data_IF_464954220583
#
_entry.id   IF_464954220583
#
_cell.length_a   1.000
_cell.length_b   1.000
_cell.length_c   1.000
_cell.angle_alpha   90.00
_cell.angle_beta   90.00
_cell.angle_gamma   90.00
#
_symmetry.space_group_name_H-M   'P 1'
#
loop_
_entity.id
_entity.type
_entity.pdbx_description
1 polymer ?
#
# COMPACT_ATOMS: atom_id res chain seq x y z
N UNK A 1 18.49 -0.16 18.68
CA UNK A 1 17.04 0.19 19.23
C UNK A 1 16.80 -0.73 18.35
N UNK A 2 15.74 -1.70 18.56
CA UNK A 2 14.80 -2.93 18.08
C UNK A 2 13.36 -2.60 17.48
N UNK A 3 13.23 -2.09 16.48
CA UNK A 3 11.78 -1.59 15.57
C UNK A 3 11.36 -3.42 15.80
N UNK A 4 10.65 -3.61 16.98
CA UNK A 4 9.86 -4.80 16.52
C UNK A 4 8.58 -4.03 16.21
N UNK A 5 8.12 -5.01 14.56
CA UNK A 5 6.96 -5.02 13.83
C UNK A 5 5.95 -4.95 14.70
N UNK A 6 4.84 -4.09 14.69
CA UNK A 6 3.70 -4.00 15.70
C UNK A 6 3.15 -5.79 15.49
N UNK A 7 3.39 -5.85 16.50
CA UNK A 7 2.86 -7.30 16.80
C UNK A 7 1.60 -7.45 16.18
N UNK A 8 1.44 -8.24 15.11
CA UNK A 8 -0.40 -8.68 14.58
C UNK A 8 -1.21 -8.71 15.42
N UNK A 9 -1.80 -7.97 15.30
CA UNK A 9 -2.79 -7.83 16.33
C UNK A 9 -3.65 -8.72 16.55
N UNK A 10 -4.01 -9.76 17.59
CA UNK A 10 -4.61 -11.20 17.42
C UNK A 10 -5.85 -10.65 17.69
N UNK A 11 -6.50 -10.85 16.56
CA UNK A 11 -7.71 -10.25 16.98
C UNK A 11 -8.95 -11.35 17.85
N UNK A 12 -9.72 -10.80 18.64
CA UNK A 12 -10.41 -11.43 19.41
C UNK A 12 -11.49 -12.34 18.23
N UNK A 13 -12.25 -13.01 18.42
CA UNK A 13 -13.29 -13.69 17.60
C UNK A 13 -14.00 -12.13 17.11
N UNK A 14 -14.16 -12.34 16.08
CA UNK A 14 -16.13 -11.49 15.03
C UNK A 14 -16.03 -10.14 15.76
N UNK A 15 -15.42 -9.32 15.70
CA UNK A 15 -16.05 -7.74 16.28
C UNK A 15 -17.54 -7.92 16.04
N UNK A 16 -18.43 -8.25 16.71
CA UNK A 16 -20.30 -7.97 16.79
C UNK A 16 -20.03 -6.52 16.64
N UNK A 17 -20.42 -5.72 15.54
CA UNK A 17 -20.61 -4.18 15.11
C UNK A 17 -21.20 -3.67 16.34
N UNK A 18 -20.97 -2.52 17.28
CA UNK A 18 -21.67 -2.08 18.49
C UNK A 18 -22.41 -1.55 17.94
N UNK A 19 -23.56 -2.02 18.20
CA UNK A 19 -25.08 -1.04 17.54
C UNK A 19 -24.99 0.51 18.59
N UNK A 20 -25.48 1.29 18.42
CA UNK A 20 -25.63 2.50 18.71
C UNK A 20 -24.23 3.45 18.78
N UNK A 21 -23.86 4.02 18.32
CA UNK A 21 -22.66 5.42 18.58
C UNK A 21 -23.36 6.12 17.59
N UNK A 22 -23.41 7.15 17.37
CA UNK A 22 -23.70 8.21 16.40
C UNK A 22 -22.73 8.71 15.59
N UNK A 23 -22.18 8.59 13.86
CA UNK A 23 -20.96 8.70 13.29
C UNK A 23 -20.27 10.12 13.67
N UNK A 24 -19.19 9.71 14.65
CA UNK A 24 -17.42 10.74 13.82
C UNK A 24 -17.32 10.42 12.56
N UNK A 25 -17.40 11.65 12.28
CA UNK A 25 -17.02 12.30 10.81
C UNK A 25 -16.68 10.83 9.92
N UNK A 26 -17.07 10.16 8.67
CA UNK A 26 -16.56 9.90 7.66
C UNK A 26 -15.34 9.98 7.25
N UNK A 27 -14.00 9.54 7.57
CA UNK A 27 -12.87 9.51 6.57
C UNK A 27 -12.22 8.11 5.66
N UNK A 28 -11.81 8.85 4.76
CA UNK A 28 -11.17 7.58 3.17
C UNK A 28 -9.79 7.67 3.83
N UNK A 29 -9.27 6.16 3.07
CA UNK A 29 -7.79 6.22 2.67
C UNK A 29 -8.41 5.79 1.16
N UNK A 30 -7.16 5.56 0.73
CA UNK A 30 -7.17 6.12 -0.88
C UNK A 30 -5.77 4.81 -1.05
N UNK A 31 -6.11 4.02 -2.06
CA UNK A 31 -5.48 2.92 -2.42
C UNK A 31 -5.43 3.66 -3.71
N UNK A 32 -3.86 3.26 -4.31
CA UNK A 32 -3.42 3.70 -5.57
C UNK A 32 -2.87 2.91 -6.24
N UNK A 33 -3.27 2.54 -7.70
CA UNK A 33 -2.52 1.10 -8.10
C UNK A 33 -2.03 1.49 -9.45
N UNK A 34 -0.52 1.45 -10.08
CA UNK A 34 0.55 2.60 -10.46
C UNK A 34 0.95 0.99 -11.42
N UNK A 35 1.45 2.03 -12.89
CA UNK A 35 1.88 1.10 -14.16
C UNK A 35 2.72 1.70 -14.56
N UNK A 36 3.53 1.81 -14.14
CA UNK A 36 4.94 2.66 -14.82
C UNK A 36 5.47 2.51 -16.18
N UNK A 37 5.54 0.87 -16.44
CA UNK A 37 5.99 0.43 -17.82
C UNK A 37 7.47 -0.43 -17.83
N UNK A 38 8.16 0.25 -16.60
CA UNK A 38 9.54 -0.31 -16.61
C UNK A 38 9.94 -1.19 -16.70
N UNK A 39 11.11 -1.70 -16.99
CA UNK A 39 11.86 -3.02 -17.05
C UNK A 39 11.70 -3.60 -15.89
N UNK A 40 11.81 -3.45 -14.48
CA UNK A 40 11.18 -3.71 -13.41
C UNK A 40 9.71 -4.29 -13.13
N UNK A 41 8.85 -3.39 -14.00
CA UNK A 41 7.31 -3.46 -14.02
C UNK A 41 7.07 -4.97 -14.60
N UNK A 42 7.56 -5.10 -15.78
CA UNK A 42 7.86 -6.30 -16.60
C UNK A 42 8.12 -7.51 -16.09
N UNK A 43 9.10 -7.51 -15.32
CA UNK A 43 9.77 -8.79 -14.70
C UNK A 43 8.43 -9.16 -13.30
N UNK A 44 8.53 -8.25 -12.56
CA UNK A 44 6.91 -8.02 -11.68
C UNK A 44 5.81 -8.34 -12.08
N UNK A 45 5.34 -8.09 -13.63
CA UNK A 45 4.36 -8.60 -14.29
C UNK A 45 4.32 -10.36 -14.66
N UNK A 46 5.51 -10.91 -14.38
CA UNK A 46 5.78 -12.11 -14.73
C UNK A 46 5.12 -13.04 -13.31
N UNK A 47 5.91 -12.27 -12.02
CA UNK A 47 5.51 -13.05 -10.96
C UNK A 47 4.24 -12.29 -9.94
N UNK A 48 3.62 -11.28 -10.65
CA UNK A 48 2.50 -11.13 -10.37
C UNK A 48 1.09 -11.30 -10.59
N UNK A 49 1.16 -11.20 -11.90
CA UNK A 49 0.35 -11.74 -13.22
C UNK A 49 -0.35 -10.99 -13.15
N UNK A 50 -0.35 -9.08 -13.28
CA UNK A 50 -1.51 -8.40 -13.01
C UNK A 50 -1.02 -7.16 -13.94
N UNK A 51 -1.71 -6.81 -14.14
CA UNK A 51 -1.72 -5.32 -14.99
C UNK A 51 -0.87 -4.47 -14.42
N UNK A 52 -1.50 -3.92 -13.23
CA UNK A 52 -0.61 -3.05 -12.08
C UNK A 52 0.40 -3.60 -11.18
N UNK A 53 1.35 -2.87 -10.85
CA UNK A 53 2.75 -4.16 -10.57
C UNK A 53 3.30 -3.06 -9.42
N UNK A 54 2.61 -2.00 -8.78
CA UNK A 54 2.87 -1.59 -7.76
C UNK A 54 1.32 -0.61 -6.82
N UNK A 55 1.60 -0.68 -5.67
CA UNK A 55 0.01 -0.02 -4.93
C UNK A 55 1.10 0.98 -3.96
N UNK A 56 0.23 2.14 -3.55
CA UNK A 56 0.28 2.82 -2.77
C UNK A 56 -0.81 2.92 -1.79
N UNK A 57 -0.25 3.88 -0.58
CA UNK A 57 -1.38 4.39 0.00
C UNK A 57 -1.43 5.41 0.86
N UNK A 58 -2.46 6.50 0.61
CA UNK A 58 -2.55 7.65 0.96
C UNK A 58 -3.97 7.77 1.96
N UNK A 59 -3.56 8.93 2.53
CA UNK A 59 -4.44 9.40 3.73
C UNK A 59 -5.34 10.22 3.65
N UNK A 60 -5.19 10.98 2.15
CA UNK A 60 -6.58 12.22 2.01
C UNK A 60 -6.86 11.85 0.52
N UNK A 61 -7.49 12.62 0.01
CA UNK A 61 -8.15 12.76 -1.76
C UNK A 61 -7.09 13.63 -2.42
N UNK A 62 -6.15 14.08 -2.29
CA UNK A 62 -4.92 14.69 -2.93
C UNK A 62 -3.97 14.13 -3.59
N UNK A 63 -3.96 12.90 -3.27
CA UNK A 63 -2.86 11.96 -3.20
C UNK A 63 -1.08 12.63 -3.20
N UNK A 64 -1.04 13.43 -1.78
CA UNK A 64 0.19 14.59 -2.17
C UNK A 64 1.22 13.93 -1.41
N UNK A 65 0.79 12.51 -0.64
CA UNK A 65 1.83 12.06 -0.05
C UNK A 65 0.73 10.32 -0.31
N UNK A 66 2.27 9.55 -1.10
CA UNK A 66 1.61 7.93 -1.29
C UNK A 66 3.12 7.28 -0.57
N UNK A 67 2.46 6.67 0.00
CA UNK A 67 3.29 5.67 0.69
C UNK A 67 3.27 4.62 0.65
N UNK A 68 4.33 3.37 0.10
CA UNK A 68 4.99 2.46 -0.60
C UNK A 68 6.21 2.19 -0.06
N UNK A 69 6.82 0.73 -0.31
CA UNK A 69 7.98 0.12 -0.36
C UNK A 69 8.07 -0.08 -2.12
N UNK A 70 9.29 0.68 -2.39
CA UNK A 70 9.64 1.03 -4.05
C UNK A 70 10.85 1.70 -3.99
N UNK A 71 11.16 2.61 -5.20
CA UNK A 71 12.20 3.62 -5.07
C UNK A 71 12.10 4.89 -5.28
N UNK A 72 12.47 5.95 -4.81
CA UNK A 72 12.34 7.33 -4.71
C UNK A 72 12.14 7.62 -6.42
N UNK A 73 13.40 6.99 -6.76
CA UNK A 73 13.95 7.20 -8.68
C UNK A 73 14.44 6.36 -9.10
N UNK A 74 14.45 5.92 -10.39
CA UNK A 74 14.55 4.95 -11.60
C UNK A 74 15.98 4.75 -11.63
N UNK A 75 16.74 6.16 -11.27
CA UNK A 75 18.56 6.02 -11.18
C UNK A 75 18.31 5.08 -9.64
N UNK A 76 17.68 5.01 -8.49
CA UNK A 76 18.55 4.15 -7.17
C UNK A 76 18.80 2.19 -7.79
N UNK A 77 19.87 2.08 -7.60
CA UNK A 77 20.00 0.83 -7.54
C UNK A 77 19.08 -0.10 -6.53
N UNK A 78 19.28 -1.53 -7.03
CA UNK A 78 18.15 -2.56 -6.59
C UNK A 78 17.76 -2.14 -5.08
N UNK A 79 19.48 -2.04 -4.26
CA UNK A 79 19.62 -2.46 -2.69
C UNK A 79 19.28 -0.95 -1.91
N UNK A 80 19.17 0.38 -2.87
CA UNK A 80 18.58 1.71 -2.05
C UNK A 80 17.26 1.27 -2.04
N UNK A 81 16.13 0.44 -2.28
CA UNK A 81 14.75 0.36 -2.22
C UNK A 81 14.17 0.06 -1.00
N UNK A 82 13.16 0.86 -0.48
CA UNK A 82 13.05 0.88 0.80
C UNK A 82 11.49 1.62 0.83
N UNK A 83 10.93 1.84 2.24
CA UNK A 83 9.66 1.93 2.25
C UNK A 83 10.23 3.89 1.78
N UNK A 84 8.86 4.21 0.95
CA UNK A 84 8.99 5.75 0.73
C UNK A 84 7.78 6.06 0.58
N UNK A 85 7.72 7.73 0.63
CA UNK A 85 7.02 8.42 0.83
C UNK A 85 6.57 9.36 -0.42
N UNK A 86 6.48 9.08 -1.45
CA UNK A 86 6.41 10.07 -2.83
C UNK A 86 5.35 10.96 -3.38
N UNK A 87 5.61 11.75 -3.73
CA UNK A 87 4.69 12.81 -4.40
C UNK A 87 4.15 12.33 -5.46
N UNK A 88 2.93 12.61 -5.93
CA UNK A 88 2.08 12.28 -7.51
C UNK A 88 3.11 13.02 -8.55
N UNK A 89 3.68 13.99 -8.32
CA UNK A 89 4.55 15.41 -9.07
C UNK A 89 5.92 15.08 -9.07
N UNK A 90 6.14 14.31 -8.20
CA UNK A 90 7.70 13.99 -7.97
C UNK A 90 8.34 12.55 -7.87
N UNK A 91 9.65 12.78 -7.73
CA UNK A 91 10.76 11.03 -7.69
C UNK A 91 10.28 10.57 -9.43
N UNK A 92 9.94 9.14 -8.73
CA UNK A 92 9.76 8.60 -9.78
C UNK A 92 8.39 8.58 -10.73
N UNK A 93 7.69 9.44 -10.06
CA UNK A 93 6.73 9.66 -11.31
C UNK A 93 6.72 10.49 -12.29
N UNK A 94 7.44 11.81 -11.32
CA UNK A 94 8.01 13.01 -12.41
C UNK A 94 8.89 12.11 -13.41
N UNK A 95 9.64 11.59 -13.27
CA UNK A 95 10.79 10.79 -14.42
C UNK A 95 10.15 9.63 -15.26
N UNK A 96 8.45 9.19 -14.72
CA UNK A 96 8.09 8.72 -15.45
C UNK A 96 6.58 9.06 -16.06
N UNK A 97 6.50 10.20 -16.62
CA UNK A 97 5.20 10.23 -16.86
C UNK A 97 3.72 10.36 -17.41
N UNK A 98 4.15 8.87 -18.03
CA UNK A 98 3.25 8.01 -18.72
C UNK A 98 2.67 6.99 -17.75
N UNK A 99 2.61 7.44 -16.43
CA UNK A 99 2.16 6.31 -14.92
C UNK A 99 1.53 6.54 -15.28
N UNK A 100 0.46 5.23 -15.37
CA UNK A 100 -1.15 5.19 -15.41
C UNK A 100 -1.45 4.47 -14.07
N UNK A 101 -2.71 5.23 -13.61
CA UNK A 101 -3.37 4.51 -12.32
C UNK A 101 -4.52 3.79 -12.24
N UNK A 102 -4.96 3.70 -10.93
CA UNK A 102 -6.45 3.23 -10.56
C UNK A 102 -6.09 3.97 -8.77
N UNK A 103 -7.23 4.58 -8.89
CA UNK A 103 -7.51 4.78 -7.63
C UNK A 103 -9.11 4.04 -6.86
N UNK A 104 -8.85 3.68 -5.84
CA UNK A 104 -9.78 3.28 -4.97
C UNK A 104 -10.01 4.43 -3.87
N UNK A 105 -11.14 4.48 -3.30
CA UNK A 105 -11.50 5.34 -2.01
C UNK A 105 -12.19 4.30 -1.17
N UNK A 106 -11.68 4.01 -0.07
CA UNK A 106 -12.34 3.28 1.56
C UNK A 106 -12.39 3.98 2.35
N UNK A 107 -13.92 4.02 2.74
CA UNK A 107 -14.66 4.79 4.01
C UNK A 107 -13.72 3.52 5.38
N UNK A 108 -13.57 4.82 6.64
CA UNK A 108 -13.16 3.97 7.59
C UNK A 108 -13.45 5.15 8.59
N UNK A 109 -13.54 4.44 9.57
CA UNK A 109 -13.89 5.18 10.90
C UNK A 109 -12.63 5.76 11.62
N UNK A 110 -12.78 6.91 11.94
CA UNK A 110 -11.63 8.08 12.88
C UNK A 110 -10.64 7.31 13.63
N UNK A 111 -11.06 5.92 13.78
CA UNK A 111 -10.27 5.04 14.67
C UNK A 111 -9.53 4.51 14.15
N UNK A 112 -9.83 3.59 12.68
CA UNK A 112 -9.44 3.06 11.65
C UNK A 112 -8.44 4.06 11.04
N UNK A 113 -8.84 5.06 10.82
CA UNK A 113 -7.93 6.42 10.30
C UNK A 113 -6.73 6.65 11.23
N UNK A 114 -6.41 6.73 12.45
CA UNK A 114 -5.79 6.88 13.30
C UNK A 114 -4.86 6.00 13.30
N UNK A 115 -5.39 4.33 13.73
CA UNK A 115 -4.65 3.50 13.51
C UNK A 115 -3.41 3.50 12.20
N UNK A 116 -4.12 3.92 11.49
CA UNK A 116 -3.68 3.57 9.71
C UNK A 116 -2.68 4.21 9.70
N UNK A 117 -2.61 5.63 9.95
CA UNK A 117 -1.71 6.62 10.55
C UNK A 117 -1.07 6.49 10.90
N UNK A 118 -1.19 6.01 12.11
CA UNK A 118 0.13 5.26 13.27
C UNK A 118 0.99 4.06 13.21
N UNK A 119 0.25 3.76 12.03
CA UNK A 119 1.37 2.42 11.28
C UNK A 119 2.73 3.25 10.22
N UNK A 120 1.57 3.80 9.44
CA UNK A 120 2.68 5.05 8.08
C UNK A 120 3.42 5.89 9.38
N UNK A 121 2.92 6.51 10.04
CA UNK A 121 4.13 7.13 10.87
C UNK A 121 5.00 6.42 11.66
N UNK A 122 4.89 5.42 11.82
CA UNK A 122 6.21 4.17 12.66
C UNK A 122 6.81 4.12 11.65
N UNK A 123 6.33 3.57 10.35
CA UNK A 123 7.25 3.56 8.85
C UNK A 123 8.02 4.80 8.43
N UNK A 124 7.57 5.99 8.60
CA UNK A 124 8.17 7.21 8.24
C UNK A 124 9.27 7.29 9.65
N UNK A 125 9.25 7.20 10.46
CA UNK A 125 10.09 7.61 12.00
C UNK A 125 11.38 6.51 11.86
N UNK A 126 10.89 5.66 11.12
CA UNK A 126 12.01 4.63 11.14
C UNK A 126 12.44 4.09 9.91
N UNK A 127 12.24 4.74 8.29
CA UNK A 127 12.60 4.43 7.05
C UNK A 127 14.01 4.07 6.78
N UNK A 128 15.07 4.19 7.41
CA UNK A 128 16.38 3.90 6.82
C UNK A 128 16.50 2.67 7.08
N UNK A 129 15.53 1.95 8.01
CA UNK A 129 15.93 0.42 8.48
C UNK A 129 14.87 -0.59 7.87
N UNK A 130 13.86 0.12 6.97
CA UNK A 130 13.14 -0.79 6.47
C UNK A 130 13.29 -1.15 4.78
N UNK A 131 13.60 -1.77 4.42
CA UNK A 131 14.37 -2.39 3.24
C UNK A 131 13.32 -3.30 2.26
N UNK A 132 13.48 -3.44 0.65
CA UNK A 132 12.81 -3.89 -0.07
C UNK A 132 12.76 -5.30 -0.05
N UNK A 133 11.46 -6.59 -0.35
CA UNK A 133 11.72 -7.77 -0.09
C UNK A 133 11.93 -8.58 -1.21
N UNK A 134 13.03 -8.31 -1.79
CA UNK A 134 13.36 -9.73 -2.76
C UNK A 134 13.03 -10.24 -2.78
N UNK A 135 13.65 -11.04 -1.99
CA UNK A 135 13.22 -13.01 -1.40
C UNK A 135 11.86 -12.98 -1.45
N UNK A 136 11.15 -11.70 -0.68
CA UNK A 136 9.51 -12.18 -0.42
C UNK A 136 8.57 -12.38 -1.60
N UNK A 137 9.43 -11.58 -2.76
CA UNK A 137 8.81 -11.82 -4.55
C UNK A 137 9.06 -13.33 -4.72
N UNK A 138 10.01 -14.06 -4.81
CA UNK A 138 10.38 -15.66 -4.89
C UNK A 138 9.72 -16.11 -3.80
N UNK A 139 9.21 -15.68 -2.52
CA UNK A 139 8.19 -16.89 -1.92
C UNK A 139 6.89 -16.60 -2.13
N UNK A 140 6.52 -15.22 -2.55
CA UNK A 140 4.80 -14.94 -3.33
C UNK A 140 4.86 -16.03 -4.24
N UNK A 141 5.78 -16.45 -5.20
CA UNK A 141 5.54 -17.11 -6.10
C UNK A 141 5.87 -18.51 -5.89
N UNK A 142 6.09 -19.11 -5.14
CA UNK A 142 5.68 -20.39 -4.50
C UNK A 142 4.94 -20.65 -3.23
N UNK A 143 4.36 -19.66 -3.18
CA UNK A 143 2.77 -19.78 -2.17
C UNK A 143 3.87 -19.97 -0.66
N UNK A 144 4.74 -19.76 -0.08
CA UNK A 144 5.59 -20.05 1.10
C UNK A 144 4.98 -18.50 2.06
N UNK A 145 4.55 -19.09 2.77
CA UNK A 145 3.91 -17.54 3.56
C UNK A 145 5.23 -17.04 4.95
N UNK A 146 6.05 -16.73 4.29
CA UNK A 146 7.51 -16.25 5.08
C UNK A 146 7.64 -14.66 5.04
N UNK A 147 7.57 -14.44 6.39
CA UNK A 147 7.80 -13.00 6.57
C UNK A 147 9.24 -12.41 6.93
N UNK A 148 9.56 -11.54 6.19
CA UNK A 148 11.05 -11.35 6.41
C UNK A 148 11.27 -9.57 7.11
N UNK A 149 11.75 -9.84 8.50
CA UNK A 149 11.49 -9.05 9.52
C UNK A 149 12.60 -7.38 8.86
N UNK A 150 11.38 -6.16 8.75
CA UNK A 150 11.84 -5.22 8.01
C UNK A 150 11.93 -4.79 6.79
N UNK A 151 11.38 -5.83 6.12
CA UNK A 151 11.31 -6.08 4.86
C UNK A 151 9.59 -5.94 3.93
N UNK A 152 9.39 -5.45 3.26
CA UNK A 152 8.03 -5.23 2.62
C UNK A 152 8.14 -5.36 1.27
N UNK A 153 7.35 -6.11 0.35
CA UNK A 153 6.46 -5.47 -1.10
C UNK A 153 5.96 -4.48 -0.81
N UNK A 154 5.32 -3.81 -1.85
CA UNK A 154 4.39 -2.89 -1.33
C UNK A 154 3.07 -3.36 -1.46
N UNK A 155 2.80 -4.24 -1.83
CA UNK A 155 1.68 -4.93 -1.03
C UNK A 155 1.26 -5.73 -0.23
N UNK A 156 2.43 -5.73 0.29
CA UNK A 156 2.52 -6.99 1.92
C UNK A 156 2.31 -5.56 2.76
N UNK A 157 3.35 -4.60 2.62
CA UNK A 157 3.20 -3.41 3.50
C UNK A 157 1.73 -2.79 3.25
N UNK A 158 0.73 -2.33 2.42
CA UNK A 158 -0.15 -2.40 2.00
C UNK A 158 -1.08 -2.91 2.89
N UNK A 159 -1.30 -4.67 2.54
CA UNK A 159 -2.21 -5.22 3.42
C UNK A 159 -1.79 -5.09 4.80
N UNK A 160 -0.40 -5.41 5.18
CA UNK A 160 0.15 -4.93 6.73
C UNK A 160 -0.64 -3.53 7.35
N UNK A 161 -0.58 -2.52 6.71
CA UNK A 161 -1.65 -1.17 7.17
C UNK A 161 -2.77 -1.51 7.00
N UNK A 162 -2.92 -1.98 6.38
CA UNK A 162 -5.13 -2.37 6.08
C UNK A 162 -5.68 -3.25 6.88
N UNK A 163 -4.60 -3.98 7.42
CA UNK A 163 -5.43 -5.49 8.34
C UNK A 163 -4.79 -4.70 9.48
N UNK A 164 -3.75 -4.39 10.29
CA UNK A 164 -3.59 -4.04 11.43
C UNK A 164 -4.24 -2.46 11.89
N UNK A 165 -4.63 -1.57 10.78
CA UNK A 165 -5.54 -0.68 11.31
C UNK A 165 -7.14 -0.61 11.75
N UNK A 166 -6.78 -2.70 11.30
CA UNK A 166 -8.27 -3.03 10.97
C UNK A 166 -9.45 -2.32 9.59
N UNK A 167 -9.24 -1.86 9.04
CA UNK A 167 -9.45 -1.29 7.65
C UNK A 167 -9.83 -2.74 7.25
N UNK A 168 -9.28 -3.56 6.71
CA UNK A 168 -9.54 -4.83 5.98
C UNK A 168 -9.15 -5.88 6.49
N UNK A 169 -10.08 -7.20 6.57
CA UNK A 169 -9.13 -8.41 6.96
C UNK A 169 -8.99 -9.31 5.43
N UNK A 170 -8.05 -10.16 5.33
CA UNK A 170 -7.55 -11.09 4.82
C UNK A 170 -8.00 -12.51 4.86
N UNK A 171 -8.31 -13.15 4.21
CA UNK A 171 -7.90 -14.69 4.68
C UNK A 171 -6.81 -15.38 3.97
N UNK A 172 -6.14 -14.66 3.82
CA UNK A 172 -3.92 -14.72 3.37
C UNK A 172 -3.02 -13.72 4.17
N UNK A 173 -2.22 -14.33 4.49
CA UNK A 173 -1.24 -14.07 5.05
C UNK A 173 -0.85 -12.50 4.21
N UNK A 174 -0.34 -11.16 5.03
CA UNK A 174 0.21 -10.05 3.96
C UNK A 174 1.43 -10.64 3.45
N UNK A 175 2.71 -11.50 3.80
CA UNK A 175 3.53 -11.58 3.18
C UNK A 175 3.70 -12.28 1.46
N UNK A 176 2.06 -12.82 1.47
CA UNK A 176 2.04 -13.49 0.23
C UNK A 176 0.87 -12.39 -0.54
N UNK A 177 0.37 -11.36 -0.22
CA UNK A 177 -0.73 -10.60 -0.87
C UNK A 177 0.18 -10.14 -1.97
N UNK A 178 -0.36 -10.05 -3.01
CA UNK A 178 -0.26 -9.29 -4.20
C UNK A 178 -1.33 -8.36 -4.37
N UNK A 179 -0.70 -7.46 -5.41
CA UNK A 179 -1.42 -5.94 -5.85
C UNK A 179 -2.89 -6.19 -6.40
N UNK A 180 -2.96 -7.84 -7.45
CA UNK A 180 -3.96 -8.01 -7.38
C UNK A 180 -5.14 -8.40 -7.11
N UNK A 181 -4.53 -9.47 -5.83
CA UNK A 181 -5.43 -9.92 -4.37
C UNK A 181 -5.93 -8.77 -4.06
N UNK A 182 -5.41 -7.53 -3.34
CA UNK A 182 -6.02 -6.14 -3.38
C UNK A 182 -7.12 -5.59 -4.35
N UNK A 183 -6.52 -5.39 -5.27
CA UNK A 183 -7.56 -5.20 -6.28
C UNK A 183 -8.80 -5.31 -6.14
N UNK A 184 -8.76 -6.93 -6.19
CA UNK A 184 -9.93 -7.94 -6.37
C UNK A 184 -10.98 -7.86 -5.20
N UNK A 185 -10.36 -6.96 -4.21
CA UNK A 185 -11.11 -6.66 -2.87
C UNK A 185 -12.10 -5.36 -3.21
N UNK A 186 -11.91 -4.67 -4.34
CA UNK A 186 -12.39 -3.18 -4.56
C UNK A 186 -12.86 -2.96 -5.45
N UNK A 187 -14.40 -2.70 -5.32
CA UNK A 187 -15.40 -2.69 -6.66
C UNK A 187 -15.32 -1.40 -7.45
N UNK A 188 -15.43 -0.43 -7.00
CA UNK A 188 -15.52 0.88 -8.16
C UNK A 188 -14.43 1.67 -7.71
N UNK A 189 -13.41 2.12 -8.66
CA UNK A 189 -12.41 3.18 -8.19
C UNK A 189 -13.10 4.37 -8.62
N UNK A 190 -12.43 5.16 -7.85
CA UNK A 190 -12.89 6.80 -8.37
C UNK A 190 -12.03 7.24 -9.47
N UNK A 191 -11.20 6.77 -9.43
CA UNK A 191 -10.39 7.28 -10.71
C UNK A 191 -9.75 6.20 -11.37
N UNK A 192 -9.53 6.78 -13.44
CA UNK A 192 -8.71 5.85 -13.85
C UNK A 192 -8.17 6.77 -14.92
N UNK A 193 -6.76 6.40 -15.01
CA UNK A 193 -6.25 7.03 -15.98
C UNK A 193 -4.58 7.72 -15.56
N UNK A 194 -4.10 8.73 -16.00
CA UNK A 194 -2.65 8.99 -15.64
C UNK A 194 -2.63 9.86 -14.46
N UNK A 195 -1.83 9.64 -13.49
CA UNK A 195 -1.90 9.66 -12.40
C UNK A 195 -0.97 11.32 -12.24
N UNK A 196 -0.67 12.03 -13.17
CA UNK A 196 -0.11 13.33 -13.21
C UNK A 196 -1.73 14.07 -13.35
N UNK A 197 -2.88 13.47 -13.70
CA UNK A 197 -4.07 13.80 -14.29
C UNK A 197 -5.17 14.24 -13.41
N UNK A 198 -4.63 13.29 -11.95
CA UNK A 198 -5.56 13.00 -10.90
C UNK A 198 -6.14 14.48 -10.36
N UNK A 199 -7.11 14.55 -9.80
CA UNK A 199 -7.23 15.48 -9.26
C UNK A 199 -8.30 15.04 -7.37
N UNK A 200 -7.84 15.89 -6.39
CA UNK A 200 -8.95 15.40 -5.31
C UNK A 200 -10.48 15.60 -5.80
N UNK A 201 -10.68 16.21 -7.01
CA UNK A 201 -12.64 16.59 -7.09
C UNK A 201 -12.78 15.44 -7.62
N UNK A 202 -12.23 14.05 -8.40
CA UNK A 202 -12.39 12.44 -8.54
C UNK A 202 -13.01 11.87 -7.61
N UNK A 203 -12.62 12.04 -6.50
CA UNK A 203 -13.07 11.44 -4.79
C UNK A 203 -14.04 11.95 -3.87
N UNK A 204 -14.46 13.42 -4.47
CA UNK A 204 -15.70 13.38 -3.94
C UNK A 204 -17.15 12.78 -5.08
#
# INVERSE_FOLDING_TARGET
MSVDLVPAVAYPARPTLPSGQAPAGRRHIYLVFTHTGTRFSKVLKMVTRGEYTHVSIAMDASLDRLYSFGRNSIKERPWEAGFVCEQKDGGVYRELPGTRCIVYQLEVSEEQYRRAQGIIDLFLRHQSVFKYNYPGLFFMSIGWAKQCKRRFVCSQFVAYVLENSGTMRFHKDFSLMRPTDLKGLLYAPVYTGMLRSYSAAHAL
#
